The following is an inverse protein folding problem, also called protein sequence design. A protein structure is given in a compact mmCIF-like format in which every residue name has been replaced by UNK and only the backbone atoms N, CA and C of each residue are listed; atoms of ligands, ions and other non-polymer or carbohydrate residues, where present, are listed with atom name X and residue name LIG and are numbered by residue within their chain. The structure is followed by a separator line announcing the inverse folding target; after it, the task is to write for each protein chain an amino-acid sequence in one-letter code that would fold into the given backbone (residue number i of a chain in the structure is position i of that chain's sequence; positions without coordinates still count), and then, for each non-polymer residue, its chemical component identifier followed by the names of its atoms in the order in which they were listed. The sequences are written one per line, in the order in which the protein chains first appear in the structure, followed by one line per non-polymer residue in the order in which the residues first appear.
data_IF_077169362210
#
_entry.id   IF_077169362210
#
_cell.length_a   1.000
_cell.length_b   1.000
_cell.length_c   1.000
_cell.angle_alpha   90.00
_cell.angle_beta   90.00
_cell.angle_gamma   90.00
#
_symmetry.space_group_name_H-M   'P 1'
#
loop_
_entity.id
_entity.type
_entity.pdbx_description
1 polymer ?
#
# COMPACT_ATOMS: atom_id res chain seq x y z
N UNK A 1 9.20 10.70 -11.68
CA UNK A 1 8.36 9.88 -11.14
C UNK A 1 8.78 8.97 -9.65
N UNK A 2 8.12 9.17 -8.38
CA UNK A 2 8.77 8.28 -8.02
C UNK A 2 8.15 7.45 -7.27
N UNK A 3 8.40 5.83 -8.15
CA UNK A 3 7.81 4.38 -7.88
C UNK A 3 7.70 4.19 -6.10
N UNK A 4 7.08 4.24 -5.74
CA UNK A 4 6.82 3.77 -4.43
C UNK A 4 5.99 2.50 -3.64
N UNK A 5 6.60 1.53 -3.36
CA UNK A 5 6.18 0.63 -3.60
C UNK A 5 4.37 1.09 -2.84
N UNK A 6 4.06 1.75 -2.02
CA UNK A 6 2.83 2.15 -1.81
C UNK A 6 1.61 2.68 -2.85
N UNK A 7 2.32 3.34 -3.89
CA UNK A 7 1.59 4.00 -4.57
C UNK A 7 1.21 2.68 -5.74
N UNK A 8 2.26 1.60 -6.07
CA UNK A 8 1.99 0.64 -6.18
C UNK A 8 1.32 -0.36 -6.76
N UNK A 9 0.76 -0.69 -5.03
CA UNK A 9 0.38 -1.64 -4.10
C UNK A 9 -1.59 -1.05 -4.43
N UNK A 10 -1.54 0.22 -3.75
CA UNK A 10 -2.88 1.23 -4.29
C UNK A 10 -3.43 0.78 -5.93
N UNK A 11 -2.23 0.98 -7.22
CA UNK A 11 -2.83 1.04 -8.70
C UNK A 11 -3.30 -0.33 -8.61
N UNK A 12 -2.61 -1.39 -7.99
CA UNK A 12 -2.87 -2.23 -8.52
C UNK A 12 -4.19 -3.32 -7.67
N UNK A 13 -4.55 -2.47 -5.80
CA UNK A 13 -5.77 -2.58 -5.67
C UNK A 13 -6.57 -1.83 -6.42
N UNK A 14 -6.68 -0.93 -6.95
CA UNK A 14 -7.71 -0.20 -7.71
C UNK A 14 -8.05 -0.56 -8.71
N UNK A 15 -7.22 -1.35 -9.59
CA UNK A 15 -7.48 -2.33 -11.02
C UNK A 15 -7.99 -4.09 -10.77
N UNK A 16 -7.77 -3.94 -9.30
CA UNK A 16 -8.72 -5.31 -9.00
C UNK A 16 -9.91 -5.05 -8.07
N UNK A 17 -9.93 -3.85 -8.13
CA UNK A 17 -11.43 -3.60 -7.21
C UNK A 17 -11.64 -3.58 -5.98
N UNK A 18 -10.53 -3.87 -5.23
CA UNK A 18 -10.31 -4.29 -3.94
C UNK A 18 -10.49 -2.83 -2.94
N UNK A 19 -11.09 -3.31 -2.07
CA UNK A 19 -11.15 -2.57 -0.46
C UNK A 19 -9.55 -2.64 0.02
N UNK A 20 -9.26 -1.89 0.69
CA UNK A 20 -7.97 -2.25 1.73
C UNK A 20 -8.19 -3.27 2.64
N UNK A 21 -9.27 -3.41 3.33
CA UNK A 21 -10.00 -4.75 3.91
C UNK A 21 -9.81 -5.83 3.39
N UNK A 22 -10.15 -6.03 2.12
CA UNK A 22 -9.93 -7.43 1.24
C UNK A 22 -8.63 -7.53 0.77
N UNK A 23 -8.09 -6.06 0.46
CA UNK A 23 -6.66 -6.56 0.02
C UNK A 23 -6.11 -7.46 1.50
N UNK A 24 -5.92 -6.61 2.49
CA UNK A 24 -5.44 -7.04 4.09
C UNK A 24 -5.81 -8.48 4.35
N UNK A 25 -6.90 -9.05 3.88
CA UNK A 25 -7.03 -10.22 4.24
C UNK A 25 -6.84 -11.59 3.05
N UNK A 26 -6.46 -10.77 2.44
CA UNK A 26 -6.33 -12.05 0.61
C UNK A 26 -4.35 -12.12 1.60
N UNK A 27 -3.83 -10.70 1.79
CA UNK A 27 -2.38 -10.54 1.83
C UNK A 27 -2.11 -11.44 3.81
N UNK A 28 -2.93 -11.50 4.40
CA UNK A 28 -2.81 -11.90 5.72
C UNK A 28 -2.37 -11.08 6.33
N UNK A 29 -2.85 -10.09 6.47
CA UNK A 29 -2.32 -8.65 7.36
C UNK A 29 -3.21 -7.73 7.39
N UNK A 30 -3.02 -7.10 8.53
CA UNK A 30 -4.01 -5.92 9.21
C UNK A 30 -4.30 -4.67 8.30
N UNK A 31 -5.86 -4.29 7.81
CA UNK A 31 -6.01 -3.25 7.38
C UNK A 31 -4.72 -1.47 7.55
N UNK A 32 -3.97 -1.35 8.86
CA UNK A 32 -3.24 -1.03 8.86
C UNK A 32 -2.19 -1.24 8.43
N UNK A 33 -1.58 -2.32 7.94
CA UNK A 33 -0.65 -2.48 7.24
C UNK A 33 -0.82 -2.10 5.89
N UNK A 34 -1.39 -3.00 5.46
CA UNK A 34 -2.06 -2.06 3.99
C UNK A 34 -1.98 -0.37 4.04
N UNK A 35 -2.41 0.38 4.92
CA UNK A 35 -2.69 1.52 4.78
C UNK A 35 -1.63 2.01 5.19
N UNK A 36 -0.27 1.63 5.78
CA UNK A 36 0.76 2.32 5.99
C UNK A 36 1.95 2.00 5.35
N UNK A 37 1.81 0.70 4.12
CA UNK A 37 2.03 0.84 2.71
C UNK A 37 1.97 1.61 1.74
N UNK A 38 0.47 2.19 1.14
CA UNK A 38 0.14 2.90 0.65
C UNK A 38 0.31 4.27 1.13
N UNK A 39 0.96 4.36 2.43
CA UNK A 39 0.99 5.91 2.71
C UNK A 39 2.46 6.39 3.35
N UNK A 40 2.98 5.11 3.84
CA UNK A 40 4.23 5.44 4.47
C UNK A 40 5.17 5.05 3.19
N UNK A 41 5.67 6.27 2.50
CA UNK A 41 6.75 6.10 1.14
C UNK A 41 7.10 7.40 1.40
N UNK A 42 7.68 8.45 2.52
CA UNK A 42 8.71 9.12 2.72
C UNK A 42 9.81 9.27 3.91
N UNK A 43 10.04 8.20 4.47
CA UNK A 43 11.38 9.21 5.06
C UNK A 43 12.63 8.71 4.02
N UNK A 44 12.77 9.26 3.72
CA UNK A 44 14.40 9.47 3.14
C UNK A 44 15.25 10.38 3.57
N UNK A 45 15.03 9.76 4.94
CA UNK A 45 16.08 9.98 5.76
C UNK A 45 17.30 9.82 5.40
N UNK A 46 17.86 11.19 4.76
CA UNK A 46 19.43 11.01 4.08
C UNK A 46 19.98 10.95 5.67
N UNK A 47 20.96 9.99 5.35
CA UNK A 47 22.24 10.22 6.38
C UNK A 47 23.47 10.07 5.99
#
# INVERSE_FOLDING_TARGET
MKYSLGNKIRELRLHKQLTQEQLAQLCKVSSAAISKWEHEVSQTKGY
#
